data_IF_217178623947
#
_entry.id   IF_217178623947
#
_cell.length_a   1.000
_cell.length_b   1.000
_cell.length_c   1.000
_cell.angle_alpha   90.00
_cell.angle_beta   90.00
_cell.angle_gamma   90.00
#
_symmetry.space_group_name_H-M   'P 1'
#
loop_
_entity.id
_entity.type
_entity.pdbx_description
1 polymer ?
#
# COMPACT_ATOMS: atom_id res chain seq x y z
N UNK A 1 -0.01 -9.74 0.78
CA UNK A 1 0.96 -10.87 0.80
C UNK A 1 2.08 -11.29 -0.01
N UNK A 2 1.85 -11.30 -1.49
CA UNK A 2 2.63 -11.62 -2.42
C UNK A 2 3.65 -10.02 -2.84
N UNK A 3 4.55 -10.33 -3.11
CA UNK A 3 5.28 -8.80 -3.62
C UNK A 3 5.36 -9.65 -4.98
N UNK A 4 5.43 -10.71 -5.90
CA UNK A 4 5.18 -10.74 -7.52
C UNK A 4 3.47 -10.33 -7.44
N UNK A 5 3.02 -10.77 -6.56
CA UNK A 5 1.27 -10.09 -7.33
C UNK A 5 1.48 -8.56 -6.80
N UNK A 6 2.01 -8.09 -5.89
CA UNK A 6 1.62 -6.73 -5.66
C UNK A 6 2.33 -5.95 -7.09
N UNK A 7 3.02 -6.75 -7.16
CA UNK A 7 3.88 -5.73 -8.55
C UNK A 7 2.97 -5.81 -10.16
N UNK A 8 2.39 -7.21 -10.17
CA UNK A 8 1.88 -7.28 -11.04
C UNK A 8 0.20 -6.38 -11.40
N UNK A 9 -0.47 -6.14 -10.05
CA UNK A 9 -1.45 -5.68 -9.58
C UNK A 9 -1.21 -3.69 -9.78
N UNK A 10 0.03 -3.70 -9.68
CA UNK A 10 0.75 -2.09 -9.58
C UNK A 10 0.90 -1.86 -10.99
N UNK A 11 1.76 -2.82 -12.06
CA UNK A 11 2.02 -2.80 -13.28
C UNK A 11 0.58 -2.52 -13.97
N UNK A 12 -0.89 -3.42 -13.85
CA UNK A 12 -1.39 -3.41 -14.05
C UNK A 12 -2.91 -2.13 -14.38
N UNK A 13 -2.63 -1.60 -12.76
CA UNK A 13 -2.90 -0.15 -12.68
C UNK A 13 -2.53 0.85 -12.94
N UNK A 14 -1.32 1.28 -13.35
CA UNK A 14 -0.79 1.95 -14.10
C UNK A 14 -1.03 2.01 -15.79
N UNK A 15 -1.40 1.17 -16.16
CA UNK A 15 -1.97 0.60 -17.55
C UNK A 15 -3.26 1.31 -17.63
N UNK A 16 -3.87 0.74 -16.95
CA UNK A 16 -5.14 1.32 -16.76
C UNK A 16 -5.91 2.46 -16.51
N UNK A 17 -5.01 3.74 -16.31
CA UNK A 17 -5.11 5.29 -16.17
C UNK A 17 -5.21 5.95 -17.18
N UNK A 18 -6.02 6.67 -17.62
CA UNK A 18 -5.84 7.52 -18.92
C UNK A 18 -5.11 8.91 -18.41
N UNK A 19 -4.13 8.77 -19.30
CA UNK A 19 -3.41 10.71 -18.91
C UNK A 19 -1.62 10.53 -18.72
N UNK A 20 -1.37 11.46 -18.52
CA UNK A 20 0.10 11.59 -18.02
C UNK A 20 0.23 11.97 -16.62
N UNK A 21 -0.77 11.81 -16.19
CA UNK A 21 -0.59 11.86 -14.38
C UNK A 21 -1.20 10.49 -13.78
N UNK A 22 -0.09 9.63 -13.88
CA UNK A 22 -0.21 8.77 -13.00
C UNK A 22 -0.12 8.72 -11.47
N UNK A 23 -1.11 8.40 -10.63
CA UNK A 23 -0.71 8.77 -9.40
C UNK A 23 0.72 7.55 -8.97
N UNK A 24 1.15 8.19 -7.87
CA UNK A 24 2.75 7.58 -7.31
C UNK A 24 1.96 6.14 -6.36
N UNK A 25 2.30 4.79 -7.13
CA UNK A 25 1.83 3.69 -6.53
C UNK A 25 3.33 2.81 -5.65
N UNK A 26 3.00 2.33 -4.84
CA UNK A 26 3.78 1.86 -4.01
C UNK A 26 3.45 0.67 -3.70
N UNK A 27 4.54 -0.74 -3.58
CA UNK A 27 4.00 -2.02 -3.49
C UNK A 27 4.71 -2.46 -1.94
N UNK A 28 3.92 -3.01 -0.82
CA UNK A 28 4.67 -3.12 0.32
C UNK A 28 3.90 -4.58 0.31
N UNK A 29 4.13 -5.46 -0.46
CA UNK A 29 3.36 -6.89 -0.36
C UNK A 29 4.91 -8.18 -0.16
N UNK A 30 4.33 -9.10 0.32
CA UNK A 30 5.43 -9.84 0.98
C UNK A 30 6.38 -9.62 1.80
N UNK A 31 6.93 -10.59 2.33
CA UNK A 31 8.30 -10.13 3.43
C UNK A 31 9.40 -9.80 2.78
N UNK A 32 9.42 -10.53 1.42
CA UNK A 32 10.68 -10.40 0.65
C UNK A 32 10.36 -10.70 -0.36
N UNK A 33 11.05 -10.78 -1.78
CA UNK A 33 10.91 -11.19 -2.96
C UNK A 33 9.78 -12.36 -3.02
N UNK A 34 10.01 -13.41 -2.35
CA UNK A 34 9.64 -14.82 -2.60
C UNK A 34 8.76 -15.37 -1.22
N UNK A 35 8.65 -14.93 -0.23
CA UNK A 35 8.12 -14.78 0.86
C UNK A 35 6.64 -14.62 1.69
N UNK A 36 5.71 -15.05 1.13
CA UNK A 36 4.49 -14.83 1.25
C UNK A 36 4.27 -13.87 3.04
N UNK A 37 3.79 -12.57 3.14
CA UNK A 37 3.02 -11.93 4.80
C UNK A 37 3.12 -10.98 3.85
N UNK A 38 2.31 -9.79 5.04
CA UNK A 38 2.83 -8.23 5.14
C UNK A 38 3.85 -7.87 5.78
N UNK A 39 4.25 -6.77 6.19
CA UNK A 39 4.97 -5.94 6.61
C UNK A 39 4.91 -4.46 7.36
N UNK A 40 4.18 -4.71 8.23
CA UNK A 40 3.67 -3.31 8.52
C UNK A 40 4.33 -2.12 8.75
N UNK A 41 5.83 -2.69 9.09
CA UNK A 41 6.84 -1.21 8.81
C UNK A 41 7.00 -1.02 7.02
N UNK A 42 7.13 -2.22 6.34
CA UNK A 42 7.22 -1.93 5.16
C UNK A 42 6.17 -0.87 4.38
N UNK A 43 4.78 -1.06 5.27
CA UNK A 43 3.69 -0.68 4.82
C UNK A 43 3.56 0.74 5.51
N UNK A 44 4.21 1.53 6.26
CA UNK A 44 4.30 2.76 7.03
C UNK A 44 5.06 3.09 5.77
N UNK A 45 6.31 2.90 5.57
CA UNK A 45 7.18 3.45 4.59
C UNK A 45 6.59 3.69 3.34
N UNK A 46 6.24 2.17 3.12
CA UNK A 46 5.29 3.12 1.58
C UNK A 46 4.45 3.99 1.78
N UNK A 47 3.47 4.18 2.50
CA UNK A 47 2.42 5.17 2.42
C UNK A 47 3.44 6.49 2.78
N UNK A 48 4.39 6.55 3.93
CA UNK A 48 5.55 7.63 4.08
C UNK A 48 5.48 8.56 2.56
N UNK A 49 6.16 7.49 1.58
CA UNK A 49 6.70 8.25 0.51
C UNK A 49 5.76 8.53 -0.49
N UNK A 50 4.07 8.50 -0.48
CA UNK A 50 3.39 8.92 -0.81
C UNK A 50 2.46 10.00 0.12
N UNK A 51 3.04 10.64 1.56
CA UNK A 51 2.53 11.12 2.37
C UNK A 51 1.93 12.61 1.85
N UNK A 52 2.91 13.36 0.93
CA UNK A 52 2.33 14.35 -0.08
C UNK A 52 0.98 14.21 -0.70
N UNK A 53 0.57 13.35 -0.87
CA UNK A 53 -1.04 13.10 -1.86
C UNK A 53 -1.90 13.26 -0.73
N UNK A 54 -2.91 14.47 -1.06
CA UNK A 54 -4.47 14.19 -0.80
C UNK A 54 -5.03 13.23 -0.08
N UNK A 55 -5.10 12.40 -0.49
CA UNK A 55 -5.53 11.25 -0.31
C UNK A 55 -4.85 9.33 -0.88
N UNK A 56 -4.63 8.77 0.41
CA UNK A 56 -4.26 7.63 0.05
C UNK A 56 -4.90 6.41 0.23
N UNK A 57 -4.78 5.27 -1.14
CA UNK A 57 -5.86 4.27 -0.66
C UNK A 57 -4.74 2.67 -0.47
N UNK A 58 -4.81 2.45 0.77
CA UNK A 58 -3.92 1.24 1.01
C UNK A 58 -4.81 0.13 0.19
N UNK A 59 -5.26 -1.14 -1.33
CA UNK A 59 -5.24 -2.02 -1.36
C UNK A 59 -4.69 -2.92 -0.77
N UNK A 60 -5.33 -3.83 -0.20
CA UNK A 60 -4.90 -5.26 0.75
C UNK A 60 -5.84 -6.20 0.12
N UNK A 61 -5.19 -7.38 -0.04
CA UNK A 61 -5.74 -8.54 0.01
C UNK A 61 -6.57 -9.11 0.52
N UNK A 62 -6.11 -10.63 1.54
CA UNK A 62 -7.26 -11.33 2.31
C UNK A 62 -6.32 -11.48 4.16
N UNK A 63 -7.28 -10.96 5.23
CA UNK A 63 -6.93 -11.79 6.32
C UNK A 63 -5.76 -10.70 7.03
N UNK A 64 -4.52 -11.40 7.14
CA UNK A 64 -3.48 -10.71 8.25
C UNK A 64 -3.38 -9.30 7.51
N UNK A 65 -3.17 -9.43 6.08
CA UNK A 65 -2.89 -8.01 5.41
C UNK A 65 -3.20 -6.55 6.01
N UNK A 66 -4.66 -6.64 6.13
CA UNK A 66 -5.69 -5.62 6.91
C UNK A 66 -5.03 -5.48 8.46
N UNK A 67 -4.81 -6.58 9.00
CA UNK A 67 -4.75 -6.01 10.62
C UNK A 67 -2.68 -5.11 10.37
N UNK A 68 -2.16 -5.39 9.60
CA UNK A 68 -0.59 -5.34 9.13
C UNK A 68 -0.77 -3.75 8.93
N UNK A 69 -2.02 -3.56 7.73
CA UNK A 69 -2.35 -2.10 7.43
C UNK A 69 -2.41 -1.07 8.59
N UNK A 70 -3.69 -1.74 9.60
CA UNK A 70 -3.97 -1.17 10.51
C UNK A 70 -2.80 -0.74 11.50
N UNK A 71 -1.86 -1.88 12.02
CA UNK A 71 -0.86 -1.41 12.43
C UNK A 71 0.54 -0.31 11.75
N UNK A 72 0.19 -0.55 11.23
CA UNK A 72 1.40 0.62 10.11
C UNK A 72 0.60 1.95 9.87
N UNK A 73 -1.03 2.42 10.25
CA UNK A 73 -1.08 3.30 10.71
C UNK A 73 -0.73 4.20 11.98
N UNK A 74 -0.52 2.70 13.48
CA UNK A 74 -0.45 3.26 14.17
C UNK A 74 1.45 3.82 14.22
N UNK A 75 2.02 3.69 13.58
CA UNK A 75 3.46 4.09 13.50
C UNK A 75 3.38 5.21 12.50
N UNK A 76 2.55 5.68 11.67
CA UNK A 76 2.53 7.30 11.03
C UNK A 76 1.74 8.53 11.76
N UNK A 77 2.69 9.33 11.02
CA UNK A 77 2.31 10.84 11.65
C UNK A 77 1.25 11.12 11.49
N UNK A 78 0.27 11.67 12.67
CA UNK A 78 -1.16 11.47 12.41
C UNK A 78 -1.73 12.28 11.15
N UNK A 79 -1.11 13.42 10.47
CA UNK A 79 -1.31 14.37 9.89
C UNK A 79 -1.79 13.37 8.18
N UNK A 80 -0.73 12.29 8.35
CA UNK A 80 -0.74 11.27 6.84
C UNK A 80 -1.79 10.18 7.23
N UNK A 81 -1.36 9.74 8.32
CA UNK A 81 -2.83 8.57 8.68
C UNK A 81 -3.76 9.23 8.74
N UNK A 82 -4.47 10.77 8.95
CA UNK A 82 -5.83 10.88 8.53
C UNK A 82 -5.99 10.57 7.51
N UNK A 83 -5.49 10.68 5.94
CA UNK A 83 -5.51 10.63 4.74
C UNK A 83 -5.62 9.57 3.91
N UNK A 84 -5.20 8.20 5.20
CA UNK A 84 -5.62 7.05 4.36
C UNK A 84 -6.59 5.97 4.80
N UNK A 85 -7.09 5.92 3.90
CA UNK A 85 -8.40 4.53 3.86
C UNK A 85 -7.46 3.21 3.25
N UNK A 86 -8.28 2.00 4.03
CA UNK A 86 -7.84 1.06 3.65
C UNK A 86 -8.78 0.01 2.97
N UNK A 87 -8.66 -0.24 1.70
CA UNK A 87 -9.85 -0.93 1.09
C UNK A 87 -10.68 -1.58 1.86
N UNK A 88 -11.74 -1.96 2.43
CA UNK A 88 -12.63 -2.93 2.68
C UNK A 88 -12.80 -4.34 1.28
N UNK A 89 -12.43 -5.32 2.07
CA UNK A 89 -13.16 -6.62 1.38
C UNK A 89 -14.47 -6.53 1.16
#
# INVERSE_FOLDING_TARGET
HSCPLGRAAADLASQMLPGPEIPPIEVAAGLDDTTLGTDATAVSAAIEKVGNCDGILVLVDIGSAILSAEMALDLLDADIASKVKISTA
#
